data_IF_447884638572
#
_entry.id   IF_447884638572
#
_cell.length_a   1.000
_cell.length_b   1.000
_cell.length_c   1.000
_cell.angle_alpha   90.00
_cell.angle_beta   90.00
_cell.angle_gamma   90.00
#
_symmetry.space_group_name_H-M   'P 1'
#
loop_
_entity.id
_entity.type
_entity.pdbx_description
1 polymer ?
#
# COMPACT_ATOMS: atom_id res chain seq x y z
N UNK A 1 -20.68 7.71 -17.43
CA UNK A 1 -20.23 7.93 -16.03
C UNK A 1 -19.54 8.34 -15.68
N UNK A 2 -19.93 9.99 -16.43
CA UNK A 2 -19.17 11.09 -16.18
C UNK A 2 -18.31 11.04 -14.28
N UNK A 3 -19.11 11.33 -13.74
CA UNK A 3 -19.29 11.88 -12.32
C UNK A 3 -18.13 11.00 -11.62
N UNK A 4 -18.14 9.30 -11.66
CA UNK A 4 -17.01 8.44 -10.89
C UNK A 4 -16.00 8.63 -11.38
N UNK A 5 -15.65 8.72 -12.95
CA UNK A 5 -14.40 9.39 -13.62
C UNK A 5 -14.19 10.22 -13.12
N UNK A 6 -14.61 11.08 -13.06
CA UNK A 6 -14.22 12.74 -12.48
C UNK A 6 -13.83 12.77 -11.12
N UNK A 7 -14.41 11.78 -10.24
CA UNK A 7 -13.79 11.95 -8.82
C UNK A 7 -12.65 10.82 -8.65
N UNK A 8 -12.62 9.82 -9.60
CA UNK A 8 -11.75 8.70 -9.77
C UNK A 8 -10.30 9.88 -10.09
N UNK A 9 -10.31 10.38 -11.33
CA UNK A 9 -8.82 11.48 -11.18
C UNK A 9 -8.66 12.40 -10.13
N UNK A 10 -9.73 13.05 -9.41
CA UNK A 10 -9.41 13.57 -8.29
C UNK A 10 -8.82 13.10 -7.45
N UNK A 11 -9.09 11.82 -6.86
CA UNK A 11 -8.41 10.77 -6.07
C UNK A 11 -6.54 10.58 -6.74
N UNK A 12 -6.30 10.17 -8.10
CA UNK A 12 -5.45 10.54 -8.49
C UNK A 12 -4.27 11.48 -8.15
N UNK A 13 -5.21 13.03 -8.50
CA UNK A 13 -4.51 13.88 -8.36
C UNK A 13 -4.33 14.28 -7.12
N UNK A 14 -5.08 13.72 -6.09
CA UNK A 14 -5.02 13.59 -4.48
C UNK A 14 -3.51 13.23 -3.94
N UNK A 15 -3.38 11.84 -4.71
CA UNK A 15 -2.43 11.12 -4.85
C UNK A 15 -1.08 11.80 -5.26
N UNK A 16 -1.07 12.26 -6.48
CA UNK A 16 0.26 12.75 -6.87
C UNK A 16 1.13 14.19 -6.73
N UNK A 17 -0.43 15.31 -5.69
CA UNK A 17 0.33 16.12 -5.08
C UNK A 17 0.47 15.69 -3.35
N UNK A 18 0.28 14.84 -3.02
CA UNK A 18 0.35 14.34 -1.45
C UNK A 18 -0.66 14.65 -0.68
N UNK A 19 -1.76 14.95 -1.07
CA UNK A 19 -3.17 15.10 -0.04
C UNK A 19 -3.59 14.13 0.19
N UNK A 20 -3.40 13.58 1.21
CA UNK A 20 -3.16 12.28 1.73
C UNK A 20 -5.10 12.03 2.61
N UNK A 21 -5.12 13.19 3.14
CA UNK A 21 -6.41 13.57 3.75
C UNK A 21 -7.56 13.26 3.09
N UNK A 22 -7.25 13.90 1.79
CA UNK A 22 -8.51 13.99 0.65
C UNK A 22 -8.14 12.07 0.28
N UNK A 23 -6.83 11.94 -0.36
CA UNK A 23 -7.02 10.62 -0.75
C UNK A 23 -7.59 9.52 0.49
N UNK A 24 -7.34 9.39 1.64
CA UNK A 24 -7.75 8.84 2.35
C UNK A 24 -9.86 8.87 2.59
N UNK A 25 -9.77 9.69 2.45
CA UNK A 25 -11.37 9.79 2.60
C UNK A 25 -12.16 9.45 1.03
N UNK A 26 -11.33 9.40 0.55
CA UNK A 26 -11.69 8.29 -1.02
C UNK A 26 -11.72 6.95 -1.41
N UNK A 27 -11.32 6.38 0.23
CA UNK A 27 -11.14 4.61 -0.11
C UNK A 27 -11.92 4.51 0.85
N UNK A 28 -12.73 3.10 0.30
CA UNK A 28 -13.20 2.10 1.03
C UNK A 28 -13.34 0.59 0.73
N UNK A 29 -13.65 -0.25 1.39
CA UNK A 29 -13.86 -1.81 1.15
C UNK A 29 -12.27 -2.54 1.60
N UNK A 30 -12.09 -3.09 0.68
CA UNK A 30 -11.27 -4.32 0.75
C UNK A 30 -9.44 -3.10 1.27
N UNK A 31 -9.59 -2.27 0.62
CA UNK A 31 -8.30 -1.43 0.95
C UNK A 31 -7.99 -0.69 2.69
N UNK A 32 -9.26 -0.59 3.07
CA UNK A 32 -9.06 -0.27 4.91
C UNK A 32 -9.01 -1.27 5.44
N UNK A 33 -9.29 -2.70 5.02
CA UNK A 33 -9.20 -4.01 5.82
C UNK A 33 -7.25 -4.13 5.26
N UNK A 34 -7.31 -3.76 4.36
CA UNK A 34 -5.51 -4.38 3.93
C UNK A 34 -4.80 -2.86 4.85
N UNK A 35 -5.31 -1.90 5.30
CA UNK A 35 -4.80 -0.84 6.39
C UNK A 35 -4.99 -0.99 7.57
N UNK A 36 -5.62 -2.04 8.01
CA UNK A 36 -5.17 -2.71 9.29
C UNK A 36 -4.67 -3.90 9.08
N UNK A 37 -4.65 -4.91 8.53
CA UNK A 37 -3.20 -6.07 8.31
C UNK A 37 -1.88 -5.27 7.86
N UNK A 38 -1.76 -4.27 7.54
CA UNK A 38 -0.39 -4.20 7.33
C UNK A 38 0.00 -2.69 8.87
N UNK A 39 -0.73 -2.34 9.62
CA UNK A 39 -0.39 -1.65 10.68
C UNK A 39 -0.10 -3.19 11.92
N UNK A 40 -0.76 -4.27 11.01
CA UNK A 40 -0.52 -5.27 12.46
C UNK A 40 0.77 -6.30 12.25
N UNK A 41 1.07 -6.02 10.50
CA UNK A 41 2.80 -6.72 10.38
C UNK A 41 3.74 -5.77 10.33
N UNK A 42 3.48 -4.29 10.73
CA UNK A 42 4.41 -3.34 11.21
C UNK A 42 4.57 -3.78 12.67
N UNK A 43 3.21 -4.13 13.07
CA UNK A 43 3.75 -4.22 14.71
C UNK A 43 4.47 -5.60 15.00
N UNK A 44 3.97 -6.72 13.98
CA UNK A 44 4.24 -7.88 14.71
C UNK A 44 4.64 -8.69 14.09
N UNK A 45 5.04 -8.74 12.62
CA UNK A 45 5.23 -9.88 11.64
C UNK A 45 6.86 -10.16 11.64
N UNK A 46 7.88 -11.11 12.00
CA UNK A 46 8.64 -11.74 11.91
C UNK A 46 9.62 -11.59 10.55
N UNK A 47 10.32 -11.98 10.74
CA UNK A 47 11.59 -12.56 9.40
C UNK A 47 10.68 -13.61 8.26
N UNK A 48 10.02 -14.40 9.32
CA UNK A 48 9.89 -15.66 8.60
C UNK A 48 8.88 -15.07 7.71
N UNK A 49 7.49 -14.39 8.64
CA UNK A 49 5.84 -14.10 8.39
C UNK A 49 6.16 -13.26 7.39
N UNK A 50 6.68 -12.09 7.40
CA UNK A 50 7.15 -11.01 6.60
C UNK A 50 7.57 -11.51 5.06
N UNK A 51 8.50 -12.72 5.03
CA UNK A 51 9.04 -13.48 3.72
C UNK A 51 7.64 -14.16 2.89
N UNK A 52 6.72 -14.46 3.55
CA UNK A 52 5.51 -15.18 3.16
C UNK A 52 4.95 -13.74 2.51
N UNK A 53 5.05 -12.48 2.71
CA UNK A 53 3.86 -11.99 1.97
C UNK A 53 4.74 -11.43 1.10
N UNK A 54 3.76 -10.80 -0.27
CA UNK A 54 3.80 -10.04 -1.54
C UNK A 54 4.96 -8.88 -1.28
N UNK A 55 6.03 -8.68 -1.92
CA UNK A 55 7.14 -8.16 -2.07
C UNK A 55 6.40 -6.46 -1.79
N UNK A 56 5.64 -5.92 -2.15
CA UNK A 56 4.90 -4.39 -1.70
C UNK A 56 4.72 -4.21 -0.31
N UNK A 57 3.85 -5.45 0.18
CA UNK A 57 4.25 -5.24 1.66
C UNK A 57 5.27 -5.24 2.59
N UNK A 58 6.37 -6.12 1.87
CA UNK A 58 7.61 -6.46 2.90
C UNK A 58 8.56 -5.43 2.93
N UNK A 59 8.34 -4.81 1.59
CA UNK A 59 9.53 -3.27 1.18
C UNK A 59 8.56 -2.56 2.52
N UNK A 60 7.30 -2.12 1.92
CA UNK A 60 7.16 -1.01 2.76
C UNK A 60 7.28 -1.25 4.62
N UNK A 61 7.13 -2.68 4.81
CA UNK A 61 7.24 -2.93 6.11
C UNK A 61 8.65 -2.74 6.46
N UNK A 62 9.58 -3.70 5.78
CA UNK A 62 11.08 -3.59 5.72
C UNK A 62 11.69 -1.61 5.53
N UNK A 63 11.30 -1.08 4.89
CA UNK A 63 11.12 0.20 4.39
C UNK A 63 11.24 0.93 6.13
N UNK A 64 10.16 0.89 6.84
CA UNK A 64 9.54 1.81 7.52
C UNK A 64 10.09 1.87 9.01
N UNK A 65 10.67 0.05 8.93
CA UNK A 65 11.48 -0.44 10.08
C UNK A 65 12.52 -0.08 10.37
N UNK A 66 13.28 0.16 9.50
CA UNK A 66 14.16 0.31 9.26
C UNK A 66 15.15 1.76 9.61
N UNK A 67 13.95 2.63 8.68
CA UNK A 67 14.21 4.39 8.72
C UNK A 67 14.27 4.61 10.43
N UNK A 68 15.54 5.34 10.41
CA UNK A 68 15.72 5.90 11.69
C UNK A 68 15.07 6.61 12.69
N UNK A 69 14.04 7.18 12.17
CA UNK A 69 12.79 7.83 13.13
C UNK A 69 11.44 6.39 12.82
N UNK A 70 10.80 6.60 13.86
CA UNK A 70 10.19 5.60 14.38
C UNK A 70 8.81 6.69 13.88
N UNK A 71 8.27 6.07 12.98
CA UNK A 71 6.87 6.93 12.58
C UNK A 71 5.96 6.07 13.74
N UNK A 72 5.06 6.27 14.22
CA UNK A 72 3.61 6.10 15.09
C UNK A 72 2.80 5.96 14.17
N UNK A 73 1.83 4.92 13.97
CA UNK A 73 0.67 4.26 12.78
C UNK A 73 -0.56 4.70 13.63
N UNK A 74 -0.49 4.75 15.44
CA UNK A 74 -1.81 4.28 15.85
C UNK A 74 -2.52 6.15 16.04
N UNK A 75 -1.85 6.79 15.83
CA UNK A 75 -2.10 8.64 15.34
C UNK A 75 -2.77 8.29 14.13
N UNK A 76 -2.07 7.63 13.25
CA UNK A 76 -2.48 7.85 11.81
C UNK A 76 -3.88 7.54 11.48
N UNK A 77 -4.93 8.49 10.38
CA UNK A 77 -6.67 7.89 9.75
C UNK A 77 -6.02 6.64 9.58
N UNK A 78 -7.72 6.31 9.55
CA UNK A 78 -7.84 4.83 8.75
C UNK A 78 -7.29 5.35 7.20
N UNK A 79 -6.63 4.45 6.61
CA UNK A 79 -6.44 3.99 5.27
C UNK A 79 -5.05 4.53 4.78
N UNK A 80 -4.40 5.45 6.26
CA UNK A 80 -3.51 5.99 5.82
C UNK A 80 -2.02 5.03 5.71
N UNK A 81 -1.57 3.61 6.48
CA UNK A 81 -1.04 2.68 6.26
C UNK A 81 -1.00 2.24 4.69
N UNK A 82 -2.22 2.19 4.38
CA UNK A 82 -3.03 1.51 3.26
C UNK A 82 -2.38 2.64 1.65
N UNK A 83 -2.71 3.84 1.96
CA UNK A 83 -1.80 4.53 0.85
C UNK A 83 -0.06 5.04 1.10
N UNK A 84 -0.11 4.78 2.20
CA UNK A 84 1.82 4.72 2.73
C UNK A 84 2.47 3.85 1.83
N UNK A 85 1.87 2.32 1.73
CA UNK A 85 2.22 1.19 1.36
C UNK A 85 2.15 1.33 -0.30
N UNK A 86 1.00 1.60 -0.27
CA UNK A 86 0.76 2.16 -2.09
C UNK A 86 1.49 2.93 -3.00
N UNK A 87 1.89 3.61 -2.09
CA UNK A 87 2.95 4.58 -2.61
C UNK A 87 4.64 4.50 -2.44
N UNK A 88 4.63 2.88 -1.22
CA UNK A 88 6.35 3.07 -0.90
C UNK A 88 6.81 3.11 -2.41
N UNK A 89 6.95 2.38 -3.18
CA UNK A 89 7.61 2.03 -4.38
C UNK A 89 6.87 3.16 -5.79
N UNK A 90 7.33 4.27 -5.53
CA UNK A 90 6.89 5.54 -6.01
C UNK A 90 7.13 5.68 -8.06
N UNK A 91 7.91 4.15 -8.47
CA UNK A 91 8.65 3.94 -9.74
C UNK A 91 6.74 3.32 -10.05
N UNK A 92 6.24 2.95 -9.50
CA UNK A 92 5.47 1.81 -9.37
C UNK A 92 3.93 2.48 -9.65
N UNK A 93 3.67 4.14 -9.33
CA UNK A 93 2.71 5.15 -9.04
C UNK A 93 2.76 5.72 -10.92
N UNK A 94 3.18 5.41 -11.79
CA UNK A 94 2.69 4.97 -12.95
C UNK A 94 1.85 4.09 -13.08
N UNK A 95 1.23 3.07 -12.47
CA UNK A 95 0.79 2.08 -12.59
C UNK A 95 -0.84 2.36 -12.41
N UNK A 96 -0.78 3.61 -11.00
CA UNK A 96 -1.84 4.42 -11.12
C UNK A 96 -2.39 5.80 -11.63
N UNK A 97 -1.47 6.57 -12.28
CA UNK A 97 -1.28 7.47 -13.36
C UNK A 97 -2.17 6.87 -14.62
N UNK A 98 -1.53 5.60 -15.08
CA UNK A 98 -2.02 5.03 -16.40
C UNK A 98 -3.32 4.34 -16.46
N UNK A 99 -3.90 4.15 -14.99
CA UNK A 99 -5.28 3.59 -14.87
C UNK A 99 -6.34 4.52 -14.81
N UNK A 100 -7.22 4.33 -15.69
CA UNK A 100 -9.00 4.64 -16.12
C UNK A 100 -9.86 3.52 -15.73
N UNK A 101 -10.75 3.95 -15.57
CA UNK A 101 -11.97 3.33 -15.61
C UNK A 101 -12.87 2.89 -16.70
N UNK A 102 -13.07 1.93 -16.97
CA UNK A 102 -14.22 1.61 -17.63
C UNK A 102 -14.95 1.28 -17.91
N UNK A 103 -15.70 0.39 -18.50
CA UNK A 103 -17.90 0.05 -18.44
C UNK A 103 -17.95 -0.31 -16.86
N UNK A 104 -19.37 -0.42 -16.96
CA UNK A 104 -20.40 -0.63 -15.52
C UNK A 104 -20.16 -2.43 -15.98
N UNK A 105 -19.97 -2.84 -14.99
CA UNK A 105 -19.84 -4.43 -15.29
C UNK A 105 -21.42 -4.83 -14.42
N UNK A 106 -21.48 -4.03 -13.13
CA UNK A 106 -22.59 -4.70 -12.50
C UNK A 106 -22.65 -3.89 -10.66
N UNK A 107 -23.05 -4.73 -10.31
CA UNK A 107 -23.36 -4.87 -8.60
C UNK A 107 -22.07 -5.81 -7.82
N UNK A 108 -21.40 -5.80 -7.19
CA UNK A 108 -20.66 -6.87 -6.14
C UNK A 108 -21.86 -6.91 -5.00
N UNK A 109 -21.53 -8.19 -4.59
CA UNK A 109 -22.36 -8.43 -2.83
C UNK A 109 -22.64 -7.56 -2.20
N UNK A 110 -22.18 -6.56 -1.73
CA UNK A 110 -22.33 -5.43 -1.03
C UNK A 110 -23.20 -4.20 -1.53
N UNK A 111 -23.51 -4.88 -3.11
CA UNK A 111 -24.37 -3.83 -3.77
C UNK A 111 -23.73 -2.67 -4.52
N UNK A 112 -22.03 -2.64 -4.22
CA UNK A 112 -21.30 -1.51 -4.63
C UNK A 112 -21.07 -1.78 -5.75
N UNK A 113 -20.24 -0.50 -7.16
CA UNK A 113 -20.43 -0.73 -8.59
C UNK A 113 -19.26 -1.32 -8.91
N UNK A 114 -19.15 -2.40 -9.41
CA UNK A 114 -18.18 -3.10 -10.45
C UNK A 114 -17.57 -2.56 -11.89
N UNK A 115 -16.48 -1.80 -11.84
CA UNK A 115 -16.19 -1.12 -12.91
C UNK A 115 -15.14 -1.69 -13.46
N UNK A 116 -15.34 -1.92 -14.87
CA UNK A 116 -13.66 -2.61 -16.03
C UNK A 116 -12.77 -1.60 -15.48
N UNK A 117 -11.16 -1.99 -15.13
CA UNK A 117 -10.52 -1.29 -15.05
C UNK A 117 -9.89 -1.53 -16.36
N UNK A 118 -9.00 -0.20 -16.68
CA UNK A 118 -8.26 0.00 -18.06
C UNK A 118 -7.01 0.50 -18.11
N UNK A 119 -5.98 -0.47 -18.31
CA UNK A 119 -4.39 -0.09 -17.79
C UNK A 119 -3.64 0.35 -18.95
N UNK A 120 -3.03 1.93 -19.23
CA UNK A 120 -2.38 1.75 -20.38
C UNK A 120 -2.89 1.81 -21.75
N UNK A 121 -4.84 1.66 -21.69
CA UNK A 121 -5.34 1.30 -22.65
C UNK A 121 -5.83 0.00 -22.82
N UNK A 122 -5.68 -0.95 -22.24
CA UNK A 122 -5.87 -2.03 -22.11
C UNK A 122 -6.68 -2.64 -20.87
N UNK A 123 -7.65 -3.47 -21.36
CA UNK A 123 -8.75 -4.19 -20.30
C UNK A 123 -8.16 -5.40 -20.04
N UNK A 124 -7.53 -6.03 -19.04
CA UNK A 124 -7.16 -6.95 -18.82
C UNK A 124 -8.14 -7.52 -18.26
N UNK A 125 -9.08 -7.35 -17.94
CA UNK A 125 -10.46 -8.12 -17.52
C UNK A 125 -10.57 -7.92 -15.51
N UNK A 126 -9.52 -6.92 -14.90
CA UNK A 126 -9.77 -6.33 -13.75
C UNK A 126 -10.69 -5.66 -13.39
N UNK A 127 -10.99 -5.31 -12.47
CA UNK A 127 -12.26 -4.68 -12.05
C UNK A 127 -12.11 -3.81 -10.70
N UNK A 128 -12.58 -2.59 -10.10
CA UNK A 128 -12.92 -2.00 -9.05
C UNK A 128 -14.00 -2.01 -8.65
N UNK A 129 -14.06 -1.37 -7.74
CA UNK A 129 -15.21 -1.69 -6.51
C UNK A 129 -15.21 -0.17 -6.57
N UNK A 130 -16.42 -0.05 -6.45
CA UNK A 130 -17.16 1.43 -6.58
C UNK A 130 -18.16 2.03 -5.52
N UNK A 131 -18.39 2.39 -3.97
CA UNK A 131 -19.46 3.05 -3.48
C UNK A 131 -19.51 4.51 -4.02
N UNK A 132 -20.72 4.52 -4.87
CA UNK A 132 -21.27 5.87 -5.06
C UNK A 132 -21.34 6.82 -3.97
N UNK A 133 -22.09 6.39 -3.14
CA UNK A 133 -22.69 6.93 -1.49
C UNK A 133 -23.51 8.46 -2.37
N UNK A 134 -24.12 9.29 -1.18
CA UNK A 134 -25.46 10.13 -1.63
C UNK A 134 -24.68 11.32 -2.16
N UNK A 135 -23.04 11.55 -2.21
CA UNK A 135 -22.62 12.68 -2.69
C UNK A 135 -20.93 12.54 -3.21
N UNK A 136 -19.76 11.78 -2.49
CA UNK A 136 -18.51 11.82 -3.20
C UNK A 136 -19.08 10.08 -3.44
N UNK A 137 -17.78 9.46 -4.37
CA UNK A 137 -17.45 8.05 -4.34
C UNK A 137 -16.51 8.06 -3.77
N UNK A 138 -15.94 6.82 -3.37
CA UNK A 138 -15.12 5.98 -3.24
C UNK A 138 -14.64 4.64 -3.83
N UNK A 139 -13.24 4.49 -3.66
CA UNK A 139 -12.97 3.56 -4.76
C UNK A 139 -12.24 2.39 -3.15
N UNK A 140 -12.42 0.95 -4.14
CA UNK A 140 -11.29 0.36 -3.48
C UNK A 140 -10.13 -0.20 -4.55
N UNK A 141 -9.18 0.19 -4.18
CA UNK A 141 -7.58 0.66 -4.90
C UNK A 141 -7.13 -0.79 -4.28
N UNK A 142 -8.02 -2.25 -4.02
CA UNK A 142 -7.22 -3.59 -3.77
C UNK A 142 -6.22 -3.82 -4.76
N UNK A 143 -7.19 -3.79 -6.32
CA UNK A 143 -6.35 -3.80 -7.31
C UNK A 143 -5.26 -3.59 -7.85
N UNK A 144 -5.12 -2.26 -7.61
CA UNK A 144 -4.14 -1.23 -8.04
C UNK A 144 -2.78 -1.73 -6.89
N UNK A 145 -3.14 -2.02 -5.70
CA UNK A 145 -2.35 -2.50 -4.54
C UNK A 145 -1.60 -4.09 -5.62
N UNK A 146 -2.32 -5.20 -5.71
CA UNK A 146 -2.26 -6.25 -6.05
C UNK A 146 -1.52 -6.07 -7.43
N UNK A 147 -1.73 -5.30 -8.81
CA UNK A 147 -0.83 -4.62 -9.85
C UNK A 147 0.59 -4.01 -9.09
N UNK A 148 0.67 -3.32 -8.41
CA UNK A 148 2.02 -2.87 -7.84
C UNK A 148 2.74 -3.87 -7.48
N UNK A 149 2.16 -4.69 -6.66
CA UNK A 149 3.02 -6.26 -6.21
C UNK A 149 3.59 -6.83 -6.96
N UNK A 150 2.36 -7.33 -7.86
CA UNK A 150 2.82 -8.28 -8.81
C UNK A 150 4.01 -7.86 -9.51
N UNK A 151 3.91 -6.98 -10.26
CA UNK A 151 5.03 -5.48 -10.67
C UNK A 151 6.19 -5.92 -10.14
N UNK A 152 6.30 -5.23 -9.23
CA UNK A 152 7.47 -5.21 -7.88
C UNK A 152 7.81 -7.03 -8.07
N UNK A 153 7.19 -7.92 -7.91
CA UNK A 153 7.44 -9.05 -7.82
C UNK A 153 8.67 -9.45 -8.88
N UNK A 154 7.86 -8.96 -10.47
CA UNK A 154 8.61 -9.65 -11.63
C UNK A 154 9.57 -9.04 -11.61
N UNK A 155 9.69 -7.39 -10.68
CA UNK A 155 11.10 -6.61 -11.15
C UNK A 155 12.12 -7.09 -10.12
N UNK A 156 11.58 -7.93 -8.73
CA UNK A 156 12.93 -8.70 -8.01
C UNK A 156 13.27 -9.73 -8.89
N UNK A 157 12.56 -10.26 -9.16
CA UNK A 157 12.72 -12.06 -10.06
C UNK A 157 13.52 -12.20 -11.48
N UNK A 158 13.08 -10.98 -12.07
CA UNK A 158 13.74 -10.55 -13.09
C UNK A 158 15.71 -9.56 -13.00
N UNK A 159 15.74 -8.53 -11.90
CA UNK A 159 17.06 -8.20 -12.10
C UNK A 159 17.53 -8.49 -10.90
N UNK A 160 17.03 -9.36 -9.53
CA UNK A 160 17.80 -9.71 -8.06
C UNK A 160 17.93 -11.16 -8.35
N UNK A 161 17.31 -12.25 -9.13
CA UNK A 161 17.04 -13.06 -9.15
C UNK A 161 16.39 -14.02 -7.67
N UNK A 162 15.15 -12.99 -8.02
CA UNK A 162 14.40 -13.09 -6.66
C UNK A 162 15.11 -13.41 -5.25
N UNK A 163 15.61 -12.56 -5.06
CA UNK A 163 16.57 -12.11 -3.96
C UNK A 163 16.03 -10.80 -3.75
N UNK A 164 14.77 -10.93 -3.01
CA UNK A 164 14.61 -9.46 -1.97
C UNK A 164 15.57 -8.72 -1.30
N UNK A 165 16.48 -9.53 -0.39
CA UNK A 165 17.34 -8.55 0.55
C UNK A 165 18.17 -8.14 -0.52
N UNK A 166 19.21 -8.67 -1.69
CA UNK A 166 19.48 -7.77 -2.38
C UNK A 166 18.65 -6.93 -3.34
N UNK A 167 17.21 -6.64 -3.30
CA UNK A 167 16.92 -5.76 -3.93
C UNK A 167 16.97 -4.79 -3.01
N UNK A 168 16.42 -5.28 -1.47
CA UNK A 168 16.42 -4.07 -0.67
C UNK A 168 17.84 -3.29 -0.47
N UNK A 169 18.95 -4.01 -0.25
CA UNK A 169 19.89 -3.16 -0.37
C UNK A 169 20.61 -2.26 -1.25
N UNK A 170 19.99 -2.75 -2.66
CA UNK A 170 20.46 -1.56 -3.92
C UNK A 170 19.43 -0.80 -4.05
N UNK A 171 18.36 -0.94 -3.30
CA UNK A 171 17.16 0.31 -2.97
C UNK A 171 18.03 1.26 -2.45
N UNK A 172 18.25 0.87 -0.70
CA UNK A 172 18.95 1.39 0.09
C UNK A 172 20.11 2.56 -0.26
N UNK A 173 21.02 1.51 -1.05
CA UNK A 173 22.62 2.59 -1.79
C UNK A 173 21.87 3.45 -2.61
N UNK A 174 20.74 2.81 -3.69
CA UNK A 174 20.98 4.30 -4.62
C UNK A 174 19.98 5.01 -4.33
N UNK A 175 19.56 5.57 -3.43
CA UNK A 175 18.27 6.49 -2.28
C UNK A 175 18.76 7.32 -1.14
N UNK A 176 20.15 6.44 -1.13
CA UNK A 176 21.25 7.10 0.56
C UNK A 176 21.05 7.32 1.60
N UNK A 177 19.79 6.02 1.80
CA UNK A 177 18.99 6.43 2.86
C UNK A 177 20.03 5.54 4.24
N UNK A 178 19.69 6.47 5.41
CA UNK A 178 20.51 5.89 6.57
C UNK A 178 19.94 4.99 7.16
N UNK A 179 19.86 3.69 7.36
CA UNK A 179 19.04 2.57 7.26
C UNK A 179 19.80 1.54 8.15
N UNK A 180 19.04 0.82 8.66
CA UNK A 180 19.14 -0.15 9.78
C UNK A 180 18.35 -1.64 9.34
N UNK A 181 19.53 -2.40 8.39
CA UNK A 181 18.55 -3.86 8.20
C UNK A 181 18.25 -4.99 8.98
N UNK A 182 19.18 -4.78 10.00
CA UNK A 182 18.83 -5.90 11.37
C UNK A 182 17.60 -5.44 11.69
N UNK A 183 16.94 -3.97 12.17
CA UNK A 183 16.36 -3.81 12.74
C UNK A 183 14.67 -3.90 11.95
N UNK A 184 15.13 -3.68 10.30
CA UNK A 184 14.28 -3.65 9.41
C UNK A 184 13.45 -5.08 9.64
N UNK A 185 13.82 -5.86 9.47
CA UNK A 185 13.48 -7.50 10.19
C UNK A 185 12.37 -7.81 11.15
N UNK A 186 12.93 -7.17 12.06
CA UNK A 186 12.70 -7.13 13.53
C UNK A 186 10.91 -6.16 14.13
N UNK A 187 10.16 -7.60 14.43
CA UNK A 187 8.99 -7.21 14.97
C UNK A 187 9.38 -5.88 15.84
N UNK A 188 8.21 -4.59 16.01
CA UNK A 188 8.42 -3.35 16.84
C UNK A 188 7.44 -4.26 18.07
N UNK A 189 7.56 -5.01 18.36
CA UNK A 189 6.65 -5.50 19.96
C UNK A 189 8.49 -5.27 20.51
N UNK A 190 8.66 -4.47 21.50
CA UNK A 190 10.34 -5.15 22.18
C UNK A 190 10.29 -3.59 22.90
N UNK A 191 9.64 -2.89 23.39
CA UNK A 191 10.02 -1.71 24.75
C UNK A 191 8.57 -1.79 25.74
N UNK A 192 7.94 -2.67 25.44
CA UNK A 192 7.19 -2.67 26.83
C UNK A 192 7.38 -3.12 27.72
N UNK A 193 7.96 -2.92 28.89
CA UNK A 193 8.63 -3.46 30.00
C UNK A 193 9.46 -3.75 30.65
N UNK A 194 11.18 -2.83 30.76
CA UNK A 194 11.94 -2.92 31.46
C UNK A 194 11.83 -0.99 32.09
N UNK A 195 11.04 -1.12 33.45
CA UNK A 195 11.37 -0.69 34.33
C UNK A 195 10.67 -1.80 35.69
N UNK A 196 10.59 -2.67 35.38
CA UNK A 196 10.43 -3.46 36.59
C UNK A 196 12.18 -3.46 37.64
N UNK A 197 12.15 -2.04 37.88
CA UNK A 197 12.88 -2.12 38.88
C UNK A 197 12.83 -3.14 40.51
N UNK A 198 13.05 -4.43 40.62
CA UNK A 198 13.85 -4.98 42.18
C UNK A 198 14.64 -4.45 42.61
N UNK A 199 14.45 -3.67 44.04
CA UNK A 199 14.77 -3.57 45.16
C UNK A 199 16.09 -2.68 45.51
N UNK A 200 15.34 -1.68 45.96
CA UNK A 200 16.18 -1.33 47.14
C UNK A 200 15.67 -0.55 48.20
#
# INVERSE_FOLDING_TARGET
MPMVRLEFEALKDALREGRFTAATSALFGSCLNWDQQLRHFLAEDDKATLSARDPLTRFFVTRTRGAPEEMDFTALPVGSAFLMALSAFSVLDVLMDELSLGDHLGLDEEGNWQLATVLAGQNDGSRISVDKGSGRCRFDLMVVYRNKAQALERFIAEEFDDDFDRFLWRYVADHDLDFDMEQAWRPRIGKGGENAHPCA
#
